data_IF_381707257796
#
_entry.id   IF_381707257796
#
_cell.length_a   1.000
_cell.length_b   1.000
_cell.length_c   1.000
_cell.angle_alpha   90.00
_cell.angle_beta   90.00
_cell.angle_gamma   90.00
#
_symmetry.space_group_name_H-M   'P 1'
#
loop_
_entity.id
_entity.type
_entity.pdbx_description
1 polymer ?
#
# COMPACT_ATOMS: atom_id res chain seq x y z
N UNK A 1 3.44 18.55 -5.52
CA UNK A 1 4.11 17.67 -3.97
C UNK A 1 3.39 16.73 -4.15
N UNK A 2 4.50 15.67 -4.09
CA UNK A 2 4.01 14.16 -4.47
C UNK A 2 3.13 13.91 -2.98
N UNK A 3 2.21 13.19 -3.39
CA UNK A 3 0.99 12.48 -2.55
C UNK A 3 1.68 10.95 -1.90
N UNK A 4 1.49 10.83 -0.16
CA UNK A 4 1.84 9.76 0.59
C UNK A 4 0.52 9.64 0.42
N UNK A 5 0.12 7.99 0.43
CA UNK A 5 -0.57 6.96 0.36
C UNK A 5 -0.42 5.56 1.12
N UNK A 6 -1.02 5.61 1.95
CA UNK A 6 -0.83 4.25 3.02
C UNK A 6 -1.56 3.45 2.34
N UNK A 7 -1.53 1.90 1.89
CA UNK A 7 -2.43 1.10 1.64
C UNK A 7 -2.36 0.24 2.86
N UNK A 8 -3.67 0.26 3.76
CA UNK A 8 -3.92 -0.09 4.95
C UNK A 8 -5.23 -1.08 4.94
N UNK A 9 -4.92 -2.35 5.53
CA UNK A 9 -6.20 -3.37 5.71
C UNK A 9 -5.64 -4.29 6.80
N UNK A 10 -6.61 -3.62 8.52
CA UNK A 10 -6.31 -4.68 9.42
C UNK A 10 -6.43 -6.29 9.11
N UNK A 11 -7.60 -6.69 8.21
CA UNK A 11 -7.31 -7.88 7.72
C UNK A 11 -6.64 -8.65 6.97
N UNK A 12 -5.78 -9.39 7.01
CA UNK A 12 -4.83 -10.27 6.01
C UNK A 12 -5.39 -10.41 4.79
N UNK A 13 -4.85 -10.82 4.25
CA UNK A 13 -5.15 -11.27 2.49
C UNK A 13 -6.10 -10.80 1.59
N UNK A 14 -6.28 -9.49 2.09
CA UNK A 14 -7.15 -8.43 1.62
C UNK A 14 -6.68 -7.97 0.34
N UNK A 15 -5.52 -8.32 -0.43
CA UNK A 15 -4.58 -7.73 -1.72
C UNK A 15 -4.01 -6.34 -1.53
N UNK A 16 -3.41 -5.85 0.08
CA UNK A 16 -2.59 -4.58 0.20
C UNK A 16 -1.60 -4.61 -0.45
N UNK A 17 -0.92 -5.51 -0.13
CA UNK A 17 0.34 -5.94 -1.36
C UNK A 17 0.52 -6.15 -2.85
N UNK A 18 -0.80 -7.09 -3.65
CA UNK A 18 -0.74 -6.89 -4.63
C UNK A 18 -1.39 -5.44 -5.07
N UNK A 19 -2.49 -4.70 -4.29
CA UNK A 19 -2.58 -3.63 -4.76
C UNK A 19 -1.09 -2.30 -5.14
N UNK A 20 -0.70 -2.18 -3.97
CA UNK A 20 0.88 -1.96 -3.70
C UNK A 20 1.44 -2.07 -4.85
N UNK A 21 2.07 -3.02 -5.27
CA UNK A 21 2.85 -3.26 -6.21
C UNK A 21 2.23 -3.55 -7.55
N UNK A 22 0.89 -3.92 -7.48
CA UNK A 22 0.18 -3.44 -9.34
C UNK A 22 0.11 -1.65 -9.66
N UNK A 23 -0.70 -1.21 -8.39
CA UNK A 23 -0.70 0.48 -8.90
C UNK A 23 0.29 0.89 -9.38
N UNK A 24 1.69 0.62 -8.48
CA UNK A 24 3.05 1.60 -8.40
C UNK A 24 3.15 0.80 -9.66
N UNK A 25 3.07 0.11 -10.37
CA UNK A 25 3.62 -0.36 -11.77
C UNK A 25 2.99 0.24 -12.86
N UNK A 26 1.32 -0.19 -12.78
CA UNK A 26 0.53 1.16 -13.71
C UNK A 26 0.98 2.52 -13.84
N UNK A 27 1.06 3.14 -12.37
CA UNK A 27 0.72 4.56 -12.65
C UNK A 27 2.62 5.16 -13.49
N UNK A 28 3.70 4.08 -13.15
CA UNK A 28 4.67 4.06 -13.41
C UNK A 28 4.54 4.14 -14.95
N UNK A 29 3.73 3.05 -15.45
CA UNK A 29 3.54 2.53 -17.04
C UNK A 29 2.57 4.29 -17.48
N UNK A 30 2.06 5.01 -16.85
CA UNK A 30 1.44 6.55 -17.07
C UNK A 30 2.65 7.35 -17.25
N UNK A 31 3.49 7.49 -16.99
CA UNK A 31 4.61 8.64 -16.61
C UNK A 31 5.05 9.36 -15.17
N UNK A 32 4.29 8.40 -14.57
CA UNK A 32 4.38 8.96 -12.72
C UNK A 32 5.77 9.12 -12.25
N UNK A 33 6.73 9.47 -11.36
CA UNK A 33 7.30 9.40 -10.54
C UNK A 33 6.98 8.29 -9.53
N UNK A 34 6.71 7.12 -9.45
CA UNK A 34 6.14 6.60 -7.88
C UNK A 34 7.24 5.57 -7.10
N UNK A 35 7.44 5.92 -5.54
CA UNK A 35 8.04 4.89 -4.32
C UNK A 35 6.80 4.32 -4.06
N UNK A 36 7.28 2.76 -3.93
CA UNK A 36 6.89 1.53 -2.77
C UNK A 36 7.58 1.65 -1.62
N UNK A 37 7.11 2.46 -0.99
CA UNK A 37 7.52 1.64 0.67
C UNK A 37 7.08 0.49 1.01
N UNK A 38 8.17 -0.41 0.98
CA UNK A 38 7.59 -1.94 1.60
C UNK A 38 7.76 -1.74 3.70
N UNK A 39 6.86 -1.21 4.05
CA UNK A 39 6.73 -1.38 5.35
C UNK A 39 6.36 -2.46 6.23
N UNK A 40 6.09 -3.82 5.55
CA UNK A 40 5.80 -4.82 6.28
C UNK A 40 6.81 -5.51 6.41
N UNK A 41 7.35 -6.39 7.71
CA UNK A 41 8.09 -7.62 8.08
C UNK A 41 8.48 -8.51 6.86
N UNK A 42 7.14 -8.68 6.46
CA UNK A 42 6.93 -10.24 5.64
C UNK A 42 8.05 -9.91 4.41
N UNK A 43 8.23 -8.71 4.28
CA UNK A 43 9.03 -8.20 2.84
C UNK A 43 7.87 -8.70 1.44
N UNK A 44 7.18 -8.46 1.14
CA UNK A 44 6.41 -9.27 -0.13
C UNK A 44 6.21 -8.32 -1.52
N UNK A 45 6.46 -7.16 -0.95
CA UNK A 45 6.20 -5.78 -1.93
C UNK A 45 7.69 -6.10 -2.53
N UNK A 46 9.17 -6.11 -1.69
CA UNK A 46 10.34 -6.52 -2.02
C UNK A 46 10.36 -7.36 -2.90
N UNK A 47 9.95 -8.72 -2.50
CA UNK A 47 9.73 -9.45 -3.19
C UNK A 47 9.02 -9.64 -4.88
N UNK A 48 8.10 -9.14 -4.41
CA UNK A 48 7.04 -9.00 -5.53
C UNK A 48 7.64 -8.12 -6.61
N UNK A 49 8.31 -6.91 -6.58
CA UNK A 49 9.76 -6.59 -7.68
C UNK A 49 10.66 -6.80 -7.64
N UNK A 50 10.72 -8.43 -7.58
CA UNK A 50 11.94 -8.94 -7.74
C UNK A 50 12.97 -8.57 -7.09
N UNK A 51 13.01 -8.13 -5.96
CA UNK A 51 14.54 -7.50 -5.39
C UNK A 51 14.76 -9.05 -4.31
N UNK A 52 16.33 -8.92 -4.33
CA UNK A 52 17.08 -10.07 -3.66
C UNK A 52 17.45 -9.23 -2.22
N UNK A 53 16.39 -9.81 -1.38
CA UNK A 53 16.55 -9.25 0.23
C UNK A 53 17.76 -9.47 0.54
N UNK A 54 18.78 -10.75 0.43
CA UNK A 54 19.70 -10.98 0.83
C UNK A 54 20.83 -9.83 0.13
N UNK A 55 20.71 -9.22 -1.14
CA UNK A 55 21.98 -8.68 -1.74
C UNK A 55 21.83 -6.97 -1.34
N UNK A 56 20.73 -6.43 -0.49
CA UNK A 56 20.61 -5.41 0.17
C UNK A 56 21.57 -4.84 1.01
N UNK A 57 21.71 -3.67 0.92
CA UNK A 57 23.03 -2.99 1.53
C UNK A 57 22.77 -1.93 2.51
N UNK A 58 21.12 -1.56 2.29
CA UNK A 58 20.34 -0.73 3.18
C UNK A 58 18.78 -1.68 3.16
N UNK A 59 17.96 -1.28 4.08
CA UNK A 59 16.84 -1.48 4.14
C UNK A 59 16.06 -0.21 4.90
N UNK A 60 14.43 -0.54 4.65
CA UNK A 60 14.12 0.42 5.19
C UNK A 60 13.93 0.09 7.08
N UNK A 61 14.44 -0.93 7.51
CA UNK A 61 14.99 -0.61 8.90
C UNK A 61 16.33 -0.17 8.72
N UNK A 62 17.14 0.01 8.29
CA UNK A 62 17.90 0.88 8.49
C UNK A 62 17.94 2.36 8.43
N UNK A 63 17.05 2.44 7.71
CA UNK A 63 15.85 4.12 7.28
C UNK A 63 15.82 4.58 8.57
N UNK A 64 14.90 3.78 9.19
CA UNK A 64 13.89 4.09 10.57
C UNK A 64 14.65 3.79 11.74
N UNK A 65 15.49 3.22 11.98
CA UNK A 65 16.20 3.15 12.91
C UNK A 65 17.63 3.40 13.21
N UNK A 66 18.66 3.02 12.04
CA UNK A 66 19.95 3.29 11.93
C UNK A 66 19.80 5.27 11.23
N UNK A 67 19.11 5.36 11.05
CA UNK A 67 19.10 6.94 10.27
C UNK A 67 19.36 7.05 8.88
N UNK A 68 20.23 6.15 8.21
CA UNK A 68 20.69 5.98 7.08
C UNK A 68 19.19 7.03 6.45
N UNK A 69 20.12 7.49 5.27
CA UNK A 69 19.11 8.19 4.32
C UNK A 69 18.35 7.30 3.61
N UNK A 70 16.86 8.08 2.99
CA UNK A 70 15.90 7.33 2.15
C UNK A 70 16.84 6.96 1.20
N UNK A 71 17.17 7.77 0.35
CA UNK A 71 17.55 7.89 -0.68
C UNK A 71 18.90 6.83 -0.79
N UNK A 72 19.47 6.81 0.11
CA UNK A 72 20.61 5.32 -0.19
C UNK A 72 20.14 4.31 -0.27
N UNK A 73 18.69 3.73 0.41
CA UNK A 73 18.37 2.62 0.64
C UNK A 73 17.10 2.33 -0.50
N UNK A 74 16.90 3.17 -1.45
CA UNK A 74 15.80 3.13 -2.66
C UNK A 74 16.64 2.00 -3.73
N UNK A 75 16.10 1.23 -4.37
CA UNK A 75 16.31 0.52 -5.51
C UNK A 75 15.15 0.50 -6.46
N UNK A 76 15.85 1.25 -7.78
CA UNK A 76 15.30 1.61 -8.85
C UNK A 76 14.76 0.48 -10.01
N UNK A 77 13.70 -0.20 -10.00
CA UNK A 77 12.95 -0.64 -10.87
C UNK A 77 12.46 -0.44 -12.17
N UNK A 78 12.37 -0.72 -13.55
CA UNK A 78 11.51 -0.79 -14.51
C UNK A 78 9.68 -0.69 -13.96
N UNK A 79 9.81 -0.63 -12.88
CA UNK A 79 8.23 -0.76 -12.39
C UNK A 79 7.86 0.50 -11.38
N UNK A 80 8.73 0.84 -10.64
CA UNK A 80 8.85 1.86 -9.76
C UNK A 80 9.96 1.96 -9.11
N UNK A 81 10.45 2.64 -8.11
CA UNK A 81 10.99 3.42 -7.28
C UNK A 81 10.63 2.19 -5.88
N UNK A 82 11.83 1.50 -5.53
CA UNK A 82 10.91 0.33 -4.05
C UNK A 82 12.01 1.08 -2.98
N UNK A 83 11.23 1.53 -1.63
CA UNK A 83 12.33 1.21 -0.75
C UNK A 83 11.80 -0.14 0.13
N UNK A 84 13.22 -0.89 0.03
CA UNK A 84 12.69 -2.10 0.26
C UNK A 84 12.74 -2.92 1.71
N UNK A 85 11.76 -3.84 2.21
CA UNK A 85 11.86 -4.00 3.66
C UNK A 85 12.61 -5.80 3.35
N UNK A 86 12.98 -6.33 4.90
CA UNK A 86 13.74 -7.29 5.56
C UNK A 86 13.09 -7.84 6.52
N UNK A 87 13.15 -8.77 6.77
CA UNK A 87 12.62 -9.61 7.88
C UNK A 87 12.69 -9.05 9.62
N UNK A 88 14.15 -7.84 9.58
CA UNK A 88 14.88 -7.61 10.71
C UNK A 88 13.74 -6.14 11.05
N UNK A 89 12.74 -5.74 9.63
CA UNK A 89 12.07 -4.16 10.43
C UNK A 89 10.96 -4.95 11.21
N UNK A 90 10.53 -6.28 11.49
CA UNK A 90 9.99 -6.44 13.17
C UNK A 90 10.54 -6.62 14.08
N UNK A 91 12.03 -6.07 14.38
CA UNK A 91 12.60 -5.64 15.57
C UNK A 91 12.24 -4.34 16.26
N UNK A 92 12.04 -3.44 14.33
CA UNK A 92 12.18 -2.00 14.47
C UNK A 92 10.82 -1.47 15.52
N UNK A 93 9.50 -2.45 15.23
CA UNK A 93 8.56 -2.37 15.99
C UNK A 93 8.36 -2.28 17.54
N UNK A 94 9.71 -2.71 18.11
CA UNK A 94 9.83 -3.03 19.35
C UNK A 94 11.16 -1.71 19.66
N UNK A 95 11.81 -1.50 18.51
CA UNK A 95 13.04 -0.68 18.99
C UNK A 95 12.06 0.79 18.98
N UNK A 96 11.32 1.22 18.11
CA UNK A 96 10.71 2.37 17.74
C UNK A 96 9.89 2.68 19.32
N UNK A 97 9.29 2.05 19.95
CA UNK A 97 8.38 2.35 21.42
C UNK A 97 9.09 2.70 21.93
N UNK A 98 10.73 3.25 22.30
CA UNK A 98 11.53 3.72 22.96
C UNK A 98 12.26 5.19 22.69
N UNK A 99 11.78 5.37 21.40
CA UNK A 99 12.21 6.62 20.67
C UNK A 99 11.68 7.98 20.49
N UNK A 100 12.08 9.16 20.63
CA UNK A 100 11.04 10.05 20.46
C UNK A 100 10.62 10.71 19.67
N UNK A 101 8.80 10.67 19.39
CA UNK A 101 8.28 11.23 18.24
C UNK A 101 8.15 9.46 17.52
N UNK A 102 8.09 8.29 17.86
CA UNK A 102 8.16 7.11 17.79
C UNK A 102 7.08 6.64 16.81
N UNK A 103 5.59 7.52 16.66
CA UNK A 103 5.10 7.22 15.46
C UNK A 103 5.03 8.10 14.12
N UNK A 104 6.60 8.88 14.24
CA UNK A 104 6.54 9.91 13.01
C UNK A 104 8.00 9.64 12.53
N UNK A 105 8.74 8.23 12.92
CA UNK A 105 10.09 8.12 12.51
C UNK A 105 9.92 8.20 10.75
N UNK A 106 9.16 7.14 10.56
CA UNK A 106 8.80 6.95 8.75
C UNK A 106 8.39 8.58 7.91
N UNK A 107 7.48 9.34 8.68
CA UNK A 107 7.17 10.64 7.86
C UNK A 107 8.81 11.23 8.31
N UNK A 108 9.29 11.30 8.82
CA UNK A 108 10.83 12.37 9.00
C UNK A 108 11.63 11.59 7.50
N UNK A 109 11.94 10.65 7.94
CA UNK A 109 12.41 9.72 6.88
C UNK A 109 12.15 9.87 5.13
N UNK A 110 10.84 10.51 5.28
CA UNK A 110 10.52 10.19 4.02
C UNK A 110 10.63 11.72 3.44
N UNK A 111 10.26 12.55 4.19
CA UNK A 111 10.73 13.90 3.59
C UNK A 111 11.31 14.78 2.97
N UNK A 112 13.04 14.51 3.20
CA UNK A 112 13.51 14.99 2.25
C UNK A 112 13.78 14.16 0.96
N UNK A 113 12.43 13.12 0.39
CA UNK A 113 12.64 12.80 -0.97
C UNK A 113 11.47 13.07 -1.40
N UNK A 114 10.25 13.06 -0.73
CA UNK A 114 8.45 13.47 -1.03
C UNK A 114 8.57 14.27 -2.44
N UNK A 115 9.36 15.40 -2.40
CA UNK A 115 9.20 15.82 -3.51
C UNK A 115 10.09 15.64 -4.96
N UNK A 116 10.34 14.51 -4.87
CA UNK A 116 10.87 13.56 -5.70
C UNK A 116 10.09 12.75 -6.97
N UNK A 117 9.11 12.42 -6.15
CA UNK A 117 7.72 11.64 -6.49
C UNK A 117 6.20 12.19 -7.01
N UNK A 118 5.33 11.72 -7.81
CA UNK A 118 4.69 12.22 -7.70
C UNK A 118 3.51 11.36 -6.67
N UNK A 119 3.69 10.60 -6.56
CA UNK A 119 2.98 9.69 -5.90
C UNK A 119 3.96 8.74 -5.20
N UNK A 120 3.92 8.57 -3.58
CA UNK A 120 4.70 7.37 -2.58
C UNK A 120 3.45 6.47 -1.89
N UNK A 121 3.61 5.55 -2.00
CA UNK A 121 2.58 3.93 -1.21
C UNK A 121 3.88 4.12 -0.31
N UNK A 122 3.10 3.21 1.24
CA UNK A 122 3.49 2.69 1.95
C UNK A 122 2.71 1.35 2.07
N UNK A 123 2.94 0.00 2.16
CA UNK A 123 2.49 -0.89 1.99
C UNK A 123 2.82 -1.50 3.58
N UNK A 124 1.89 -1.34 4.05
CA UNK A 124 1.49 -1.61 6.00
C UNK A 124 1.18 -3.23 6.26
N UNK A 125 1.75 -3.47 7.62
CA UNK A 125 1.21 -4.91 7.81
C UNK A 125 -0.62 -4.90 8.25
N UNK A 126 -0.51 -5.87 8.11
CA UNK A 126 -2.07 -6.24 8.58
C UNK A 126 -2.74 -5.75 9.91
N UNK A 127 -1.51 -5.32 10.91
CA UNK A 127 -1.79 -5.14 12.01
C UNK A 127 -1.94 -3.28 12.55
N UNK A 128 -2.58 -3.31 13.38
CA UNK A 128 -2.39 -1.67 13.94
C UNK A 128 -1.93 -1.33 14.74
N UNK A 129 -0.30 -1.99 14.69
CA UNK A 129 0.74 -1.66 15.86
C UNK A 129 2.09 -0.45 15.11
N UNK A 130 2.99 -0.39 15.82
CA UNK A 130 3.96 1.20 15.80
C UNK A 130 4.01 0.76 14.28
N UNK A 131 4.37 -0.53 13.37
CA UNK A 131 4.80 -0.04 12.35
C UNK A 131 3.31 0.99 11.10
N UNK A 132 2.12 0.01 11.62
CA UNK A 132 1.49 1.09 11.02
C UNK A 132 0.78 2.47 11.47
N UNK A 133 0.89 2.39 12.35
CA UNK A 133 0.59 4.18 13.06
C UNK A 133 1.92 4.98 12.28
N UNK A 134 2.86 4.71 12.24
CA UNK A 134 4.13 5.35 11.53
C UNK A 134 3.60 5.34 10.11
N UNK A 135 3.15 4.64 9.29
CA UNK A 135 2.49 4.47 8.11
C UNK A 135 1.58 5.54 7.97
N UNK A 136 0.41 5.97 8.65
CA UNK A 136 -0.64 6.03 9.13
C UNK A 136 -0.14 8.25 9.35
N UNK A 137 0.85 8.14 10.19
CA UNK A 137 1.63 9.45 10.12
C UNK A 137 2.17 10.15 9.27
N UNK A 138 3.21 9.21 8.20
CA UNK A 138 3.52 9.64 7.25
C UNK A 138 3.10 9.86 6.02
N UNK A 139 1.72 9.64 6.00
CA UNK A 139 0.56 9.51 4.71
C UNK A 139 -0.26 10.52 4.63
N UNK A 140 -0.86 11.45 3.69
CA UNK A 140 -1.40 12.49 3.37
C UNK A 140 -2.97 12.40 3.40
N UNK A 141 -2.70 10.48 2.97
CA UNK A 141 -4.62 9.86 3.02
C UNK A 141 -3.92 8.71 2.75
N UNK A 142 -5.19 7.39 3.11
CA UNK A 142 -5.41 6.04 2.76
C UNK A 142 -5.89 5.30 1.90
N UNK A 143 -5.48 4.03 1.22
CA UNK A 143 -5.97 3.64 0.26
C UNK A 143 -6.44 2.01 1.33
N UNK A 144 -7.90 1.81 1.06
CA UNK A 144 -8.34 0.58 1.76
C UNK A 144 -8.72 -0.34 0.60
N UNK A 145 -7.66 -1.34 0.39
CA UNK A 145 -8.35 -2.22 -0.68
C UNK A 145 -9.27 -3.47 0.41
N UNK A 146 -10.57 -3.63 0.26
CA UNK A 146 -11.42 -4.16 0.37
C UNK A 146 -11.72 -5.70 -0.15
N UNK A 147 -11.66 -7.00 0.94
CA UNK A 147 -11.87 -7.94 -0.24
C UNK A 147 -13.65 -7.96 -0.20
N UNK A 148 -14.41 -8.36 -1.33
CA UNK A 148 -15.59 -8.44 -1.67
C UNK A 148 -16.35 -10.25 -1.11
N UNK A 149 -16.16 -10.07 0.07
CA UNK A 149 -16.46 -11.48 0.94
C UNK A 149 -17.39 -10.73 2.37
N UNK A 150 -17.94 -11.47 3.38
CA UNK A 150 -19.03 -11.45 4.13
C UNK A 150 -18.32 -10.59 5.08
N UNK A 151 -17.10 -10.46 5.70
CA UNK A 151 -16.39 -10.02 6.86
C UNK A 151 -16.14 -8.72 6.15
N UNK A 152 -16.31 -8.30 5.28
CA UNK A 152 -15.53 -6.91 4.60
C UNK A 152 -16.22 -5.28 5.29
N UNK A 153 -17.16 -5.38 5.70
CA UNK A 153 -17.77 -4.77 6.78
C UNK A 153 -17.86 -4.04 7.80
N UNK A 154 -17.05 -5.61 8.53
CA UNK A 154 -16.58 -5.16 9.90
C UNK A 154 -14.76 -4.98 10.09
N UNK A 155 -14.32 -5.21 9.35
CA UNK A 155 -13.20 -4.85 9.14
C UNK A 155 -12.77 -3.36 8.63
N UNK A 156 -13.80 -2.64 8.05
CA UNK A 156 -13.86 -1.30 8.10
C UNK A 156 -14.22 -0.59 9.04
N UNK A 157 -15.43 -1.32 9.55
CA UNK A 157 -15.82 -0.28 10.82
C UNK A 157 -14.54 -0.27 11.96
N UNK A 158 -13.83 -1.20 11.73
CA UNK A 158 -12.44 -1.60 12.46
C UNK A 158 -11.37 -0.44 12.44
N UNK A 159 -11.09 -0.30 11.37
CA UNK A 159 -10.32 0.57 10.53
C UNK A 159 -10.86 2.11 10.69
N UNK A 160 -12.09 2.13 10.01
CA UNK A 160 -12.55 3.48 10.17
C UNK A 160 -12.59 4.00 12.47
N UNK A 161 -12.27 3.51 12.79
CA UNK A 161 -12.33 3.64 14.32
C UNK A 161 -10.90 4.03 14.84
N UNK A 162 -10.04 3.46 14.09
CA UNK A 162 -8.64 3.67 14.16
C UNK A 162 -8.34 4.87 13.40
N UNK A 163 -8.59 4.80 12.60
CA UNK A 163 -8.31 6.37 11.54
C UNK A 163 -9.02 7.63 12.54
N UNK A 164 -10.18 7.32 13.03
CA UNK A 164 -10.42 8.62 14.21
C UNK A 164 -9.84 9.10 15.05
N UNK A 165 -9.22 8.03 15.76
CA UNK A 165 -8.25 7.76 16.72
C UNK A 165 -6.98 8.35 16.19
N UNK A 166 -5.85 8.07 15.11
CA UNK A 166 -4.97 8.81 14.43
C UNK A 166 -5.44 10.19 14.53
N UNK A 167 -6.57 10.22 12.93
CA UNK A 167 -6.62 11.97 13.12
C UNK A 167 -6.68 12.71 14.65
N UNK A 168 -7.38 12.15 15.73
CA UNK A 168 -7.20 13.27 17.32
C UNK A 168 -6.00 12.92 17.58
N UNK A 169 -5.03 12.20 17.54
CA UNK A 169 -3.76 12.02 18.17
C UNK A 169 -2.53 12.29 17.10
N UNK A 170 -2.82 11.82 16.53
CA UNK A 170 -1.50 11.53 15.81
C UNK A 170 -1.34 12.63 14.04
N UNK A 171 -1.77 12.36 13.10
CA UNK A 171 -2.23 12.82 11.99
C UNK A 171 -3.55 13.57 11.41
N UNK A 172 -3.66 14.90 12.10
CA UNK A 172 -5.18 15.29 11.66
C UNK A 172 -5.72 15.63 10.71
N UNK A 173 -4.53 15.45 9.26
CA UNK A 173 -5.14 15.74 8.07
C UNK A 173 -4.81 14.83 7.54
N UNK A 174 -4.61 13.23 8.13
CA UNK A 174 -4.93 12.28 7.60
C UNK A 174 -6.63 11.78 6.52
N UNK A 175 -6.80 11.32 5.66
CA UNK A 175 -7.95 11.65 4.79
C UNK A 175 -8.27 10.11 4.08
N UNK A 176 -9.11 9.80 3.80
CA UNK A 176 -9.11 8.75 2.89
C UNK A 176 -9.28 8.94 1.54
N UNK A 177 -8.66 7.81 1.07
CA UNK A 177 -8.26 8.73 -0.87
C UNK A 177 -8.87 7.88 -1.46
N UNK A 178 -9.04 6.25 -1.72
CA UNK A 178 -9.95 5.68 -2.03
C UNK A 178 -10.21 4.39 -1.23
N UNK A 179 -11.32 3.67 -1.66
CA UNK A 179 -11.86 2.31 -1.56
C UNK A 179 -11.80 1.38 -2.77
N UNK A 180 -10.77 0.45 -2.62
CA UNK A 180 -10.31 -0.80 -3.74
C UNK A 180 -11.11 -1.82 -3.39
N UNK A 181 -11.89 -2.52 -4.59
CA UNK A 181 -12.20 -3.26 -4.34
C UNK A 181 -12.22 -4.52 -4.52
N UNK A 182 -11.26 -5.35 -4.04
CA UNK A 182 -10.34 -6.58 -4.39
C UNK A 182 -10.91 -7.98 -4.36
N UNK A 183 -10.92 -9.10 -5.05
CA UNK A 183 -10.99 -10.38 -5.42
C UNK A 183 -12.66 -10.53 -6.11
N UNK A 184 -12.90 -9.31 -6.27
CA UNK A 184 -14.20 -9.16 -7.27
C UNK A 184 -15.18 -10.82 -7.74
N UNK A 185 -15.41 -11.42 -7.52
CA UNK A 185 -16.80 -12.08 -8.44
C UNK A 185 -18.19 -12.03 -9.28
N UNK A 186 -18.38 -11.25 -10.37
CA UNK A 186 -18.79 -10.75 -10.76
C UNK A 186 -20.36 -11.88 -11.28
N UNK A 187 -19.82 -13.40 -10.87
CA UNK A 187 -20.67 -14.07 -10.79
C UNK A 187 -21.78 -14.83 -9.87
N UNK A 188 -21.28 -13.66 -8.67
CA UNK A 188 -21.91 -14.01 -7.23
C UNK A 188 -23.07 -13.20 -7.28
N UNK A 189 -24.16 -13.43 -6.40
CA UNK A 189 -24.85 -11.93 -5.90
C UNK A 189 -24.30 -11.25 -4.57
N UNK A 190 -23.89 -12.17 -3.86
CA UNK A 190 -23.12 -12.10 -2.81
C UNK A 190 -21.88 -10.73 -3.01
N UNK A 191 -20.96 -11.18 -3.89
CA UNK A 191 -19.94 -10.14 -4.23
C UNK A 191 -20.41 -8.43 -4.48
N UNK A 192 -21.81 -8.87 -5.58
CA UNK A 192 -22.56 -7.36 -6.03
C UNK A 192 -22.55 -6.67 -4.33
N UNK A 193 -23.86 -7.21 -3.75
CA UNK A 193 -24.14 -6.98 -2.46
C UNK A 193 -22.96 -6.01 -1.90
N UNK A 194 -21.79 -6.86 -1.37
CA UNK A 194 -21.01 -6.23 -0.58
C UNK A 194 -20.43 -5.34 -1.15
N UNK A 195 -20.40 -4.99 -2.58
CA UNK A 195 -20.13 -4.14 -3.42
C UNK A 195 -20.73 -2.58 -3.32
N UNK A 196 -22.04 -2.68 -3.07
CA UNK A 196 -22.90 -1.65 -3.25
C UNK A 196 -23.09 -1.23 -1.82
N UNK A 197 -22.66 -2.28 -0.44
CA UNK A 197 -22.84 -1.75 1.17
C UNK A 197 -21.61 -0.84 1.14
N UNK A 198 -20.77 -1.26 0.44
CA UNK A 198 -18.88 -0.76 0.43
C UNK A 198 -19.42 0.82 -0.11
N UNK A 199 -20.39 0.84 -1.23
CA UNK A 199 -20.11 2.35 -2.21
C UNK A 199 -21.39 2.90 -0.77
N UNK A 200 -22.12 2.35 -0.26
CA UNK A 200 -23.03 3.12 0.17
C UNK A 200 -22.51 3.77 1.47
N UNK A 201 -20.88 3.44 2.31
CA UNK A 201 -20.76 3.62 3.41
C UNK A 201 -19.36 5.05 3.12
N UNK A 202 -19.05 4.52 1.89
CA UNK A 202 -18.02 5.22 1.40
C UNK A 202 -18.17 6.24 0.03
N UNK A 203 -19.35 7.08 -0.06
CA UNK A 203 -19.56 7.86 -1.24
C UNK A 203 -19.15 8.71 -1.88
N UNK A 204 -18.48 8.31 -2.78
CA UNK A 204 -17.67 8.72 -3.77
C UNK A 204 -15.97 8.38 -3.41
N UNK A 205 -15.72 7.44 -2.20
CA UNK A 205 -14.35 7.11 -2.34
C UNK A 205 -14.49 5.64 -2.95
N UNK A 206 -15.62 4.90 -3.44
CA UNK A 206 -14.88 3.74 -3.65
C UNK A 206 -14.25 3.90 -5.01
N UNK A 207 -13.35 2.93 -5.69
CA UNK A 207 -12.76 3.13 -7.44
C UNK A 207 -13.96 2.43 -7.99
N UNK A 208 -14.68 2.69 -9.13
CA UNK A 208 -15.67 2.20 -9.87
C UNK A 208 -14.51 1.13 -10.59
N UNK A 209 -13.77 0.67 -10.61
CA UNK A 209 -12.99 -0.39 -11.18
C UNK A 209 -12.89 -1.46 -10.36
N UNK A 210 -13.41 -2.46 -10.15
CA UNK A 210 -13.24 -3.37 -8.95
C UNK A 210 -11.99 -4.74 -9.65
N UNK A 211 -11.06 -5.00 -8.74
CA UNK A 211 -10.05 -5.66 -9.12
C UNK A 211 -10.96 -7.55 -8.97
N UNK A 212 -10.62 -8.33 -10.21
CA UNK A 212 -11.85 -9.30 -9.96
C UNK A 212 -10.51 -10.23 -9.10
N UNK A 213 -11.36 -11.59 -8.99
CA UNK A 213 -10.36 -12.83 -8.56
C UNK A 213 -9.57 -13.28 -9.94
N UNK A 214 -8.31 -13.28 -9.96
CA UNK A 214 -7.64 -13.46 -11.24
C UNK A 214 -6.24 -14.27 -10.70
N UNK A 215 -6.32 -15.71 -11.19
CA UNK A 215 -4.66 -16.41 -10.86
C UNK A 215 -3.43 -15.78 -10.92
N UNK A 216 -3.43 -15.15 -11.95
CA UNK A 216 -1.78 -14.09 -12.88
C UNK A 216 -2.03 -13.36 -11.86
N UNK A 217 -2.82 -12.69 -10.78
CA UNK A 217 -2.25 -11.74 -9.71
C UNK A 217 -1.47 -12.34 -8.27
N UNK A 218 -1.94 -14.03 -8.32
CA UNK A 218 -1.27 -14.61 -7.59
C UNK A 218 0.31 -15.41 -8.13
N UNK A 219 0.42 -15.47 -8.94
CA UNK A 219 1.44 -16.14 -9.82
C UNK A 219 2.64 -15.17 -9.92
N UNK A 220 1.94 -13.95 -10.54
CA UNK A 220 3.23 -12.97 -11.00
C UNK A 220 4.31 -12.63 -9.73
N UNK A 221 4.28 -12.42 -8.12
CA UNK A 221 4.96 -11.95 -7.30
C UNK A 221 5.93 -13.56 -7.29
N UNK A 222 5.72 -15.11 -7.61
CA UNK A 222 6.55 -15.71 -7.47
C UNK A 222 7.73 -15.55 -8.75
N UNK A 223 7.48 -14.63 -9.63
CA UNK A 223 8.33 -14.12 -10.73
C UNK A 223 9.02 -13.04 -10.43
N UNK A 224 8.82 -12.41 -9.34
CA UNK A 224 8.97 -10.94 -8.97
C UNK A 224 8.66 -9.80 -10.11
N UNK A 225 7.34 -9.97 -10.55
CA UNK A 225 6.64 -9.28 -11.21
C UNK A 225 5.46 -8.34 -11.16
N UNK A 226 5.33 -7.15 -11.20
CA UNK A 226 3.75 -6.85 -11.30
C UNK A 226 3.17 -7.64 -12.55
N UNK A 227 1.70 -7.77 -12.28
CA UNK A 227 0.88 -8.38 -13.17
C UNK A 227 1.74 -8.10 -14.92
N UNK A 228 1.29 -6.72 -14.75
CA UNK A 228 1.09 -5.44 -15.50
C UNK A 228 2.42 -6.04 -16.89
N UNK A 229 3.60 -6.68 -15.98
CA UNK A 229 4.45 -7.19 -17.01
C UNK A 229 4.12 -8.58 -16.80
N UNK A 230 3.90 -9.37 -15.83
CA UNK A 230 3.52 -10.83 -15.85
C UNK A 230 2.71 -11.43 -17.12
N UNK A 231 1.64 -10.78 -17.20
CA UNK A 231 0.51 -10.90 -17.85
C UNK A 231 -0.26 -9.68 -18.46
N UNK A 232 0.55 -9.11 -19.79
CA UNK A 232 -0.14 -7.56 -20.12
C UNK A 232 -2.08 -7.67 -20.30
N UNK A 233 -2.62 -8.60 -20.59
CA UNK A 233 -3.83 -8.99 -21.75
C UNK A 233 -4.71 -9.65 -20.11
N UNK A 234 -4.12 -9.84 -18.94
CA UNK A 234 -4.78 -10.53 -17.85
C UNK A 234 -5.99 -9.84 -17.08
N UNK A 235 -6.77 -10.29 -16.72
CA UNK A 235 -8.39 -9.51 -16.22
C UNK A 235 -7.86 -8.46 -14.88
N UNK A 236 -6.46 -9.29 -14.65
CA UNK A 236 -6.38 -8.63 -13.56
C UNK A 236 -5.17 -7.17 -13.96
N UNK A 237 -4.14 -7.24 -14.88
CA UNK A 237 -3.80 -6.67 -15.36
C UNK A 237 -4.54 -5.36 -15.77
N UNK A 238 -5.26 -5.34 -16.50
CA UNK A 238 -6.46 -4.64 -17.36
C UNK A 238 -7.26 -3.21 -16.25
N UNK A 239 -7.38 -4.42 -15.13
CA UNK A 239 -8.53 -3.75 -13.97
C UNK A 239 -7.12 -2.88 -13.30
N UNK A 240 -6.14 -3.29 -12.85
CA UNK A 240 -5.10 -2.10 -12.75
C UNK A 240 -4.65 -0.91 -13.18
N UNK A 241 -4.75 -1.21 -14.24
CA UNK A 241 -4.20 0.03 -15.28
C UNK A 241 -5.49 0.76 -15.32
N UNK A 242 -7.41 0.15 -15.39
CA UNK A 242 -7.44 0.97 -15.05
C UNK A 242 -8.19 1.75 -13.95
N UNK A 243 -7.87 1.30 -13.11
CA UNK A 243 -7.81 1.78 -11.80
C UNK A 243 -6.78 2.67 -11.27
N UNK A 244 -5.49 2.76 -12.07
CA UNK A 244 -4.68 3.68 -12.38
C UNK A 244 -5.14 4.79 -12.76
N UNK A 245 -6.12 4.80 -13.36
CA UNK A 245 -6.13 5.93 -14.80
C UNK A 245 -7.37 6.58 -13.62
N UNK A 246 -8.05 6.19 -13.03
CA UNK A 246 -9.14 6.77 -11.90
C UNK A 246 -8.59 7.41 -11.45
N UNK A 247 -7.28 7.03 -10.79
CA UNK A 247 -6.23 7.19 -9.42
C UNK A 247 -5.81 8.46 -10.43
N UNK A 248 -5.14 8.78 -11.25
CA UNK A 248 -4.66 9.87 -11.60
C UNK A 248 -5.54 11.28 -11.67
N UNK A 249 -6.94 10.68 -11.96
CA UNK A 249 -8.18 11.87 -11.86
C UNK A 249 -8.36 12.26 -10.40
N UNK A 250 -7.60 11.88 -9.43
CA UNK A 250 -7.98 11.87 -8.09
C UNK A 250 -6.90 12.36 -7.40
N UNK A 251 -5.85 12.13 -8.09
CA UNK A 251 -4.24 13.07 -7.76
C UNK A 251 -4.28 14.92 -7.70
#
# INVERSE_FOLDING_TARGET
>A
MGKTIAVVNQKGGVGKTTTSVNLTAALKEKGLRVLLCDFDPQANTTSGFGIDKRKLKYSIYNVVIDGVPAKDAIVSTPYGDVLPSTPDLAGAAIELISSEYREHQLEKCLEPIKNQYDVIFIDCPPSLEMLTLNGLAAADSILVPVQCEYYALEGLSDLMSTMRMVKRRINPKLEIFAVALTMYDGRTNFSAQVAQEVRRHFPGKVFATAIPRNIRLSEAPSHGLPVTAYDKSSKGSVAYRAMAEEMIQKL
#
